data_IF_287171810686
#
_entry.id   IF_287171810686
#
_cell.length_a   1.000
_cell.length_b   1.000
_cell.length_c   1.000
_cell.angle_alpha   90.00
_cell.angle_beta   90.00
_cell.angle_gamma   90.00
#
_symmetry.space_group_name_H-M   'P 1'
#
loop_
_entity.id
_entity.type
_entity.pdbx_description
1 polymer ?
#
# COMPACT_ATOMS: atom_id res chain seq x y z
N UNK A 1 -52.84 -22.57 -11.18
CA UNK A 1 -52.72 -21.49 -12.67
C UNK A 1 -52.28 -19.82 -12.06
N UNK A 2 -52.94 -19.02 -11.24
CA UNK A 2 -52.39 -18.52 -10.58
C UNK A 2 -51.37 -18.25 -9.55
N UNK A 3 -51.10 -19.15 -8.55
CA UNK A 3 -49.64 -19.44 -7.93
C UNK A 3 -48.34 -19.22 -8.94
N UNK A 4 -48.70 -19.65 -10.36
CA UNK A 4 -47.61 -19.50 -10.81
C UNK A 4 -47.32 -18.12 -11.69
N UNK A 5 -48.22 -17.66 -11.61
CA UNK A 5 -48.37 -16.02 -11.98
C UNK A 5 -47.54 -15.05 -11.06
N UNK A 6 -48.03 -15.19 -9.94
CA UNK A 6 -47.42 -14.73 -8.51
C UNK A 6 -45.97 -15.36 -8.42
N UNK A 7 -45.27 -15.82 -8.44
CA UNK A 7 -43.91 -16.26 -8.73
C UNK A 7 -43.09 -15.62 -9.86
N UNK A 8 -43.36 -16.00 -10.64
CA UNK A 8 -42.92 -15.03 -12.06
C UNK A 8 -43.17 -13.54 -11.91
N UNK A 9 -43.63 -13.05 -11.68
CA UNK A 9 -43.73 -11.67 -10.74
C UNK A 9 -42.98 -11.51 -10.21
N UNK A 10 -42.99 -12.42 -8.47
CA UNK A 10 -42.26 -11.83 -7.89
C UNK A 10 -40.04 -12.26 -8.43
N UNK A 11 -40.06 -13.00 -9.18
CA UNK A 11 -38.99 -13.03 -9.74
C UNK A 11 -38.29 -12.07 -10.25
N UNK A 12 -39.36 -11.60 -11.47
CA UNK A 12 -39.46 -10.49 -11.91
C UNK A 12 -38.93 -8.80 -11.09
N UNK A 13 -39.58 -8.98 -10.34
CA UNK A 13 -39.47 -8.08 -9.08
C UNK A 13 -38.24 -7.93 -8.51
N UNK A 14 -37.43 -9.15 -7.95
CA UNK A 14 -36.15 -9.33 -7.67
C UNK A 14 -34.93 -9.02 -8.70
N UNK A 15 -35.43 -9.71 -9.90
CA UNK A 15 -34.63 -9.24 -11.19
C UNK A 15 -33.84 -7.72 -11.37
N UNK A 16 -35.16 -6.89 -11.02
CA UNK A 16 -35.23 -5.44 -11.24
C UNK A 16 -34.96 -4.55 -9.82
N UNK A 17 -34.53 -5.33 -8.68
CA UNK A 17 -34.22 -4.91 -7.41
C UNK A 17 -32.33 -5.17 -7.73
N UNK A 18 -32.45 -6.38 -8.29
CA UNK A 18 -30.61 -6.36 -8.00
C UNK A 18 -29.90 -5.43 -9.79
N UNK A 19 -30.87 -4.92 -10.89
CA UNK A 19 -29.89 -4.40 -11.85
C UNK A 19 -29.99 -3.25 -11.09
N UNK A 20 -31.01 -2.63 -10.23
CA UNK A 20 -31.17 -1.20 -9.56
C UNK A 20 -29.87 -0.91 -9.01
N UNK A 21 -29.57 -2.19 -7.93
CA UNK A 21 -28.28 -2.06 -7.09
C UNK A 21 -27.28 -1.87 -8.08
N UNK A 22 -26.80 -2.79 -8.83
CA UNK A 22 -25.64 -3.34 -10.03
C UNK A 22 -25.63 -1.77 -10.87
N UNK A 23 -26.60 -0.97 -11.22
CA UNK A 23 -27.06 0.18 -11.04
C UNK A 23 -25.98 1.07 -10.69
N UNK A 24 -26.74 1.17 -9.53
CA UNK A 24 -25.98 2.04 -8.37
C UNK A 24 -24.52 2.08 -8.03
N UNK A 25 -24.09 1.31 -8.16
CA UNK A 25 -22.67 0.70 -7.90
C UNK A 25 -21.61 1.32 -9.10
N UNK A 26 -21.77 1.83 -10.09
CA UNK A 26 -21.52 2.05 -11.24
C UNK A 26 -21.46 3.58 -11.54
N UNK A 27 -20.39 3.89 -12.33
CA UNK A 27 -20.36 5.36 -12.47
C UNK A 27 -21.73 5.94 -13.60
N UNK A 28 -22.41 6.99 -13.69
CA UNK A 28 -23.42 7.26 -14.53
C UNK A 28 -22.70 6.78 -15.97
N UNK A 29 -21.75 7.55 -16.59
CA UNK A 29 -20.25 7.29 -18.03
C UNK A 29 -21.27 5.53 -18.00
N UNK A 30 -21.27 4.49 -17.21
CA UNK A 30 -21.48 3.14 -17.90
C UNK A 30 -22.72 2.79 -18.30
N UNK A 31 -23.82 3.75 -17.53
CA UNK A 31 -25.24 3.52 -17.96
C UNK A 31 -25.90 4.29 -19.23
N UNK A 32 -25.65 4.13 -19.73
CA UNK A 32 -26.02 4.96 -20.70
C UNK A 32 -27.63 4.81 -20.79
N UNK A 33 -28.44 3.92 -21.10
CA UNK A 33 -29.63 3.68 -21.36
C UNK A 33 -29.92 2.86 -20.14
N UNK A 34 -31.59 2.76 -19.71
CA UNK A 34 -31.70 1.93 -18.22
C UNK A 34 -32.66 0.77 -18.67
N UNK A 35 -31.94 0.22 -19.77
CA UNK A 35 -32.40 -0.75 -20.18
C UNK A 35 -31.01 -1.91 -19.52
N UNK A 36 -31.67 -3.67 -19.30
CA UNK A 36 -31.08 -4.51 -18.72
C UNK A 36 -29.63 -4.74 -19.32
N UNK A 37 -29.56 -4.87 -20.59
CA UNK A 37 -28.27 -4.87 -21.49
C UNK A 37 -27.48 -4.14 -21.58
N UNK A 38 -28.20 -2.67 -21.58
CA UNK A 38 -26.64 -1.46 -21.38
C UNK A 38 -26.16 -1.40 -19.76
N UNK A 39 -27.01 -2.15 -18.78
CA UNK A 39 -26.70 -2.12 -17.26
C UNK A 39 -25.49 -3.56 -17.11
N UNK A 40 -26.12 -4.68 -17.72
CA UNK A 40 -24.99 -5.86 -17.62
C UNK A 40 -23.75 -4.99 -18.59
N UNK A 41 -23.68 -4.70 -20.04
CA UNK A 41 -22.69 -4.54 -20.27
C UNK A 41 -21.77 -3.35 -20.11
N UNK A 42 -22.66 -2.48 -19.60
CA UNK A 42 -21.55 -1.16 -18.66
C UNK A 42 -20.60 -1.47 -17.98
N UNK A 43 -21.21 -2.67 -16.61
CA UNK A 43 -20.94 -3.27 -15.84
C UNK A 43 -19.72 -4.28 -15.80
N UNK A 44 -19.80 -4.99 -17.29
CA UNK A 44 -18.74 -5.86 -17.69
C UNK A 44 -17.53 -4.67 -18.03
N UNK A 45 -17.79 -3.60 -18.53
CA UNK A 45 -16.52 -2.62 -18.91
C UNK A 45 -15.94 -1.99 -17.89
N UNK A 46 -16.78 -1.96 -16.89
CA UNK A 46 -16.69 -1.10 -15.65
C UNK A 46 -15.74 -1.84 -14.96
N UNK A 47 -15.73 -3.42 -14.95
CA UNK A 47 -14.67 -4.46 -14.13
C UNK A 47 -13.57 -4.52 -14.88
N UNK A 48 -13.67 -4.23 -15.94
CA UNK A 48 -12.54 -4.67 -16.97
C UNK A 48 -11.69 -3.29 -16.72
N UNK A 49 -12.23 -1.61 -16.85
CA UNK A 49 -11.49 -1.27 -16.56
C UNK A 49 -10.80 -1.02 -15.12
N UNK A 50 -11.59 -0.88 -14.01
CA UNK A 50 -11.05 -1.39 -12.87
C UNK A 50 -9.72 -2.60 -12.81
N UNK A 51 -10.26 -3.80 -13.03
CA UNK A 51 -8.85 -4.38 -13.45
C UNK A 51 -7.84 -3.89 -14.14
N UNK A 52 -7.55 -3.13 -15.40
CA UNK A 52 -6.43 -2.83 -15.83
C UNK A 52 -6.14 -2.10 -15.20
N UNK A 53 -6.72 -0.97 -14.22
CA UNK A 53 -5.97 -0.10 -13.46
C UNK A 53 -5.56 -0.43 -12.20
N UNK A 54 -6.18 -1.28 -11.85
CA UNK A 54 -5.14 -2.29 -10.77
C UNK A 54 -3.95 -2.41 -11.55
N UNK A 55 -3.90 -3.73 -12.68
CA UNK A 55 -2.60 -4.27 -13.05
C UNK A 55 -1.39 -2.87 -13.32
N UNK A 56 -2.19 -2.12 -14.09
CA UNK A 56 -0.93 -0.55 -14.21
C UNK A 56 -0.74 0.21 -12.78
N UNK A 57 -1.49 -0.04 -11.83
CA UNK A 57 -0.49 0.52 -10.80
C UNK A 57 0.26 -0.59 -9.76
N UNK A 58 -0.18 -1.88 -10.09
CA UNK A 58 0.75 -2.71 -9.40
C UNK A 58 2.20 -2.51 -10.25
N UNK A 59 1.90 -2.28 -11.52
CA UNK A 59 3.54 -2.37 -12.23
C UNK A 59 4.03 -1.30 -11.77
N UNK A 60 3.53 -0.37 -11.88
CA UNK A 60 4.36 1.17 -11.01
C UNK A 60 4.44 0.83 -9.50
N UNK A 61 3.72 0.14 -9.13
CA UNK A 61 4.03 -0.17 -6.82
C UNK A 61 5.87 -0.71 -7.72
N UNK A 62 5.60 -1.64 -8.66
CA UNK A 62 7.09 -2.64 -8.49
C UNK A 62 8.32 -1.58 -8.94
N UNK A 63 8.25 -0.97 -10.03
CA UNK A 63 8.93 0.06 -10.78
C UNK A 63 9.39 0.99 -9.92
N UNK A 64 8.53 1.21 -9.22
CA UNK A 64 9.23 2.74 -8.02
C UNK A 64 9.84 1.68 -6.89
N UNK A 65 9.64 0.40 -6.22
CA UNK A 65 10.44 -0.41 -5.38
C UNK A 65 11.98 -0.47 -6.26
N UNK A 66 11.78 -0.78 -7.36
CA UNK A 66 12.92 -1.09 -8.06
C UNK A 66 14.33 0.48 -8.36
N UNK A 67 13.20 1.46 -8.92
CA UNK A 67 13.93 2.57 -8.91
C UNK A 67 14.83 3.10 -7.74
N UNK A 68 14.24 3.04 -6.92
CA UNK A 68 14.79 3.48 -5.07
C UNK A 68 16.02 2.28 -5.21
N UNK A 69 16.08 1.11 -5.36
CA UNK A 69 16.81 0.16 -5.20
C UNK A 69 18.20 0.58 -6.18
N UNK A 70 18.18 0.87 -7.15
CA UNK A 70 18.98 1.61 -8.05
C UNK A 70 19.97 2.51 -8.06
N UNK A 71 18.85 4.02 -7.42
CA UNK A 71 19.53 5.06 -7.56
C UNK A 71 20.81 5.38 -5.97
N UNK A 72 21.05 4.14 -5.27
CA UNK A 72 22.60 4.06 -4.22
C UNK A 72 23.50 3.91 -5.29
N UNK A 73 23.64 3.90 -6.43
CA UNK A 73 25.29 3.23 -6.87
C UNK A 73 25.55 4.15 -7.60
N UNK A 74 25.42 5.53 -7.71
CA UNK A 74 25.68 6.44 -8.30
C UNK A 74 26.39 7.91 -7.74
N UNK A 75 27.12 7.30 -6.94
CA UNK A 75 28.26 8.36 -6.51
C UNK A 75 29.58 7.80 -6.29
N UNK A 76 30.62 8.10 -6.36
CA UNK A 76 31.69 7.82 -6.07
C UNK A 76 32.99 6.68 -6.97
N UNK A 77 33.55 7.00 -8.16
CA UNK A 77 34.76 6.73 -8.28
C UNK A 77 35.12 7.29 -9.89
N UNK A 78 36.22 8.22 -9.81
CA UNK A 78 36.82 8.35 -11.15
C UNK A 78 37.85 7.92 -11.44
N UNK A 79 38.14 7.14 -12.74
CA UNK A 79 39.68 6.88 -13.61
C UNK A 79 40.38 5.72 -13.42
N UNK A 80 41.45 5.54 -14.19
CA UNK A 80 41.19 4.74 -15.72
C UNK A 80 41.91 3.65 -16.27
N UNK A 81 41.68 3.08 -17.57
CA UNK A 81 42.27 2.29 -18.41
C UNK A 81 43.28 0.95 -17.87
N UNK A 82 42.80 -0.15 -18.89
CA UNK A 82 43.32 -0.03 -20.29
C UNK A 82 42.76 -1.35 -20.89
N UNK A 83 42.98 -0.97 -22.14
CA UNK A 83 42.67 -1.90 -23.34
C UNK A 83 42.63 -3.77 -23.30
N UNK A 84 41.98 -4.15 -24.48
CA UNK A 84 41.76 -4.84 -25.77
C UNK A 84 40.35 -5.72 -25.87
N UNK A 85 40.54 -6.20 -27.07
CA UNK A 85 39.04 -6.17 -28.17
C UNK A 85 39.00 -7.52 -28.55
N UNK A 86 37.65 -8.63 -28.44
CA UNK A 86 37.48 -9.00 -29.58
C UNK A 86 36.17 -9.49 -29.00
N UNK A 87 35.19 -9.93 -30.38
CA UNK A 87 33.84 -9.64 -29.95
C UNK A 87 33.37 -11.23 -29.86
N UNK A 88 31.84 -11.21 -29.82
CA UNK A 88 30.68 -12.14 -30.62
C UNK A 88 29.14 -11.62 -30.27
N UNK A 89 28.28 -12.20 -31.37
CA UNK A 89 27.11 -11.29 -31.68
C UNK A 89 25.84 -12.84 -30.85
N UNK A 90 25.10 -13.29 -31.51
CA UNK A 90 24.00 -13.27 -30.17
C UNK A 90 23.19 -14.46 -30.32
N UNK A 91 22.46 -15.15 -29.49
CA UNK A 91 21.27 -16.29 -29.38
C UNK A 91 20.64 -15.83 -28.34
N UNK A 92 19.31 -15.94 -29.16
CA UNK A 92 18.07 -15.86 -28.41
C UNK A 92 17.23 -17.76 -27.76
N UNK A 93 16.15 -18.19 -27.14
CA UNK A 93 15.42 -18.90 -26.61
C UNK A 93 15.95 -19.73 -25.29
N UNK A 94 15.40 -19.91 -24.74
CA UNK A 94 13.95 -20.28 -24.18
C UNK A 94 14.11 -20.60 -22.42
N UNK A 95 12.77 -20.48 -22.18
CA UNK A 95 12.59 -20.96 -20.65
C UNK A 95 12.19 -22.64 -20.50
N UNK A 96 13.05 -23.00 -19.80
CA UNK A 96 12.08 -24.53 -19.20
C UNK A 96 11.70 -24.01 -17.26
N UNK A 97 10.49 -24.79 -17.23
CA UNK A 97 9.61 -24.73 -16.21
C UNK A 97 10.12 -25.79 -15.14
N UNK A 98 9.82 -25.26 -13.99
CA UNK A 98 10.02 -26.63 -12.72
C UNK A 98 10.48 -27.25 -12.19
N UNK A 99 10.92 -27.11 -10.73
CA UNK A 99 10.89 -28.21 -9.73
C UNK A 99 12.24 -29.13 -9.38
N UNK A 100 13.16 -28.69 -8.49
CA UNK A 100 13.76 -29.34 -7.29
C UNK A 100 13.56 -28.86 -6.29
N UNK A 101 13.19 -29.03 -4.94
CA UNK A 101 13.40 -28.64 -4.13
C UNK A 101 14.93 -30.03 -3.62
N UNK A 102 15.88 -28.87 -2.53
CA UNK A 102 16.33 -30.41 -1.69
C UNK A 102 16.11 -29.51 -0.05
N UNK A 103 15.83 -30.58 0.76
CA UNK A 103 16.07 -30.25 1.81
C UNK A 103 17.79 -31.06 1.69
N UNK A 104 18.92 -29.74 2.14
CA UNK A 104 19.81 -30.63 3.07
C UNK A 104 20.50 -29.70 3.62
N UNK A 105 21.58 -30.26 4.59
CA UNK A 105 21.97 -30.03 5.62
C UNK A 105 23.63 -29.47 5.91
N UNK A 106 23.88 -28.44 6.14
CA UNK A 106 25.25 -27.66 6.89
C UNK A 106 26.54 -27.69 5.77
N UNK A 107 26.93 -26.44 5.89
CA UNK A 107 28.12 -25.78 6.45
C UNK A 107 29.03 -26.23 5.26
N UNK A 108 29.40 -24.84 4.81
CA UNK A 108 30.50 -24.03 4.97
C UNK A 108 31.14 -22.36 4.15
N UNK A 109 31.19 -22.12 4.18
CA UNK A 109 31.20 -20.27 4.53
C UNK A 109 31.60 -19.53 3.51
N UNK A 110 29.99 -18.55 3.71
CA UNK A 110 30.00 -17.35 2.87
C UNK A 110 29.31 -16.27 3.84
N UNK A 111 30.29 -15.33 4.06
CA UNK A 111 29.22 -14.22 4.76
C UNK A 111 28.72 -13.57 4.08
N UNK A 112 27.37 -13.09 4.21
CA UNK A 112 26.75 -11.49 4.14
C UNK A 112 25.60 -12.14 2.71
N UNK A 113 24.48 -12.68 2.93
CA UNK A 113 23.25 -12.37 2.11
C UNK A 113 22.29 -12.89 2.86
N UNK A 114 22.13 -13.14 4.06
CA UNK A 114 21.01 -12.40 4.80
C UNK A 114 19.82 -11.89 4.21
N UNK A 115 18.65 -12.68 3.68
CA UNK A 115 17.45 -11.77 2.87
C UNK A 115 17.10 -10.48 4.41
N UNK A 116 16.97 -9.69 3.97
CA UNK A 116 16.58 -8.66 4.63
C UNK A 116 15.00 -8.52 5.35
N UNK A 117 15.24 -9.08 6.26
CA UNK A 117 13.95 -9.35 7.72
C UNK A 117 12.97 -7.80 7.57
N UNK A 118 11.80 -8.17 6.50
CA UNK A 118 10.89 -6.87 6.53
C UNK A 118 9.88 -7.42 7.76
N UNK A 119 9.90 -6.52 8.80
CA UNK A 119 9.16 -6.83 9.81
C UNK A 119 7.70 -5.71 9.28
N UNK A 120 6.53 -6.21 9.85
CA UNK A 120 4.87 -5.32 9.37
C UNK A 120 4.41 -5.42 10.86
N UNK A 121 3.62 -4.13 11.16
CA UNK A 121 2.88 -4.38 12.16
C UNK A 121 1.64 -3.44 11.98
N UNK A 122 0.79 -3.66 12.36
CA UNK A 122 -0.73 -3.09 12.11
C UNK A 122 -1.45 -2.54 13.35
N UNK A 123 -2.04 -1.62 13.87
CA UNK A 123 -2.48 -1.45 15.29
C UNK A 123 -3.94 -0.25 14.60
N UNK A 124 -5.03 -1.13 15.15
CA UNK A 124 -6.38 -0.75 14.42
C UNK A 124 -7.32 -0.02 15.65
N UNK A 125 -7.86 1.29 15.66
CA UNK A 125 -8.38 2.11 16.75
C UNK A 125 -8.96 2.77 16.66
N UNK A 126 -10.16 3.70 17.49
CA UNK A 126 -11.02 4.36 16.59
C UNK A 126 -10.64 6.08 16.79
N UNK A 127 -9.41 5.89 17.13
CA UNK A 127 -8.45 7.44 17.09
C UNK A 127 -7.73 7.03 15.88
N UNK A 128 -6.98 6.13 15.31
CA UNK A 128 -5.97 5.89 14.04
C UNK A 128 -6.16 4.57 13.76
N UNK A 129 -5.60 4.45 12.54
CA UNK A 129 -5.42 2.98 11.70
C UNK A 129 -4.23 3.43 11.51
N UNK A 130 -3.42 2.65 11.49
CA UNK A 130 -1.44 2.65 11.47
C UNK A 130 -0.78 1.61 10.79
N UNK A 131 -0.19 1.87 9.91
CA UNK A 131 0.46 0.48 9.35
C UNK A 131 2.13 1.23 9.39
N UNK A 132 3.01 -0.27 9.72
CA UNK A 132 4.11 0.03 9.99
C UNK A 132 5.28 -0.98 9.49
N UNK A 133 5.80 -0.60 8.06
CA UNK A 133 7.11 -1.36 7.78
C UNK A 133 8.10 -1.56 8.12
N UNK A 134 8.62 -2.25 8.50
CA UNK A 134 10.20 -1.57 8.89
C UNK A 134 10.95 -2.67 7.94
N UNK A 135 12.46 -2.09 7.76
CA UNK A 135 13.38 -2.85 6.82
C UNK A 135 14.74 -2.20 7.16
N UNK A 136 15.36 -3.31 8.43
CA UNK A 136 16.43 -2.57 8.67
C UNK A 136 16.35 -1.33 9.72
N UNK A 137 17.10 -0.45 9.23
CA UNK A 137 16.27 0.80 10.10
C UNK A 137 15.42 1.92 9.49
N UNK A 138 15.18 1.72 8.13
CA UNK A 138 14.28 2.44 7.24
C UNK A 138 12.88 1.92 7.56
N UNK A 139 11.79 2.69 8.35
CA UNK A 139 10.52 2.52 8.26
C UNK A 139 9.46 3.45 7.63
N UNK A 140 8.31 2.72 7.40
CA UNK A 140 7.49 4.03 6.91
C UNK A 140 6.22 3.41 7.78
N UNK A 141 5.79 4.63 8.18
CA UNK A 141 4.54 4.78 9.26
C UNK A 141 3.75 5.41 8.32
N UNK A 142 2.82 4.82 8.16
CA UNK A 142 1.41 5.12 7.14
C UNK A 142 0.03 5.04 8.86
N UNK A 143 -0.49 6.63 8.54
CA UNK A 143 -1.35 6.72 9.93
C UNK A 143 -2.87 7.49 9.22
N UNK A 144 -3.86 6.44 9.02
CA UNK A 144 -5.33 6.97 8.76
C UNK A 144 -6.11 7.59 10.07
N UNK A 145 -6.34 8.96 10.04
CA UNK A 145 -7.09 9.64 11.57
C UNK A 145 -8.54 10.44 10.66
N UNK A 146 -9.13 11.06 11.97
CA UNK A 146 -9.69 11.77 11.85
C UNK A 146 -8.63 13.80 11.31
N UNK A 147 -8.99 14.21 11.15
CA UNK A 147 -8.29 15.40 10.72
C UNK A 147 -8.30 16.51 11.69
N UNK A 148 -7.76 17.01 12.24
CA UNK A 148 -7.59 17.73 13.78
C UNK A 148 -6.33 19.34 13.34
N UNK A 149 -6.96 19.96 13.81
CA UNK A 149 -5.74 21.44 14.11
C UNK A 149 -4.34 21.08 14.54
N UNK A 150 -3.14 21.53 14.10
CA UNK A 150 -2.06 21.29 14.48
C UNK A 150 -1.56 19.74 14.70
N UNK A 151 -2.51 18.61 14.28
CA UNK A 151 -2.30 17.47 14.39
C UNK A 151 -0.87 16.94 13.84
N UNK A 152 -0.43 17.85 12.40
CA UNK A 152 0.55 17.16 11.50
C UNK A 152 1.72 17.57 12.34
N UNK A 153 1.29 19.18 13.05
CA UNK A 153 2.91 19.25 13.87
C UNK A 153 3.47 18.66 15.06
N UNK A 154 2.26 18.08 16.31
CA UNK A 154 2.27 17.15 17.12
C UNK A 154 2.73 16.17 16.94
N UNK A 155 2.33 15.47 15.34
CA UNK A 155 2.73 14.36 15.18
C UNK A 155 4.41 14.31 14.22
N UNK A 156 4.85 15.31 14.19
CA UNK A 156 6.23 15.51 13.89
C UNK A 156 6.94 15.94 15.27
N UNK A 157 6.55 16.68 15.48
CA UNK A 157 7.43 16.42 17.16
C UNK A 157 7.48 15.11 18.26
N UNK A 158 6.19 14.51 17.90
CA UNK A 158 6.17 13.46 18.52
C UNK A 158 7.41 12.58 18.12
N UNK A 159 7.12 12.18 16.76
CA UNK A 159 8.30 11.10 15.49
C UNK A 159 9.61 11.65 16.27
N UNK A 160 10.19 13.01 16.05
CA UNK A 160 11.33 13.15 16.39
C UNK A 160 11.86 13.11 17.45
N UNK A 161 11.02 13.33 18.67
CA UNK A 161 11.55 12.85 20.29
C UNK A 161 11.47 11.24 20.65
N UNK A 162 10.74 11.05 19.46
CA UNK A 162 11.81 9.21 19.50
C UNK A 162 12.67 8.98 18.48
N UNK A 163 13.62 9.90 18.62
CA UNK A 163 14.90 9.86 17.56
C UNK A 163 14.17 9.34 16.21
N UNK A 164 13.44 9.24 15.41
CA UNK A 164 12.93 9.22 14.14
C UNK A 164 13.78 10.62 13.35
N UNK A 165 14.22 9.99 11.95
CA UNK A 165 14.90 11.06 11.49
C UNK A 165 13.81 11.17 10.32
N UNK A 166 12.84 12.05 9.81
CA UNK A 166 12.12 12.20 8.79
C UNK A 166 12.54 12.38 7.50
N UNK A 167 12.66 11.02 6.46
CA UNK A 167 13.44 11.46 5.62
C UNK A 167 12.26 12.27 4.28
N UNK A 168 10.92 11.51 4.35
CA UNK A 168 9.51 12.11 3.46
C UNK A 168 9.03 12.15 3.94
N UNK A 169 7.68 12.96 3.92
CA UNK A 169 6.14 12.87 4.62
C UNK A 169 5.64 13.18 3.12
N UNK A 170 4.61 12.30 3.40
CA UNK A 170 3.34 12.35 2.23
C UNK A 170 1.71 12.58 2.99
N UNK A 171 0.97 13.60 2.80
CA UNK A 171 0.02 14.01 3.08
C UNK A 171 -1.50 13.75 2.41
N UNK A 172 -2.11 12.82 2.05
CA UNK A 172 -3.08 12.63 1.45
C UNK A 172 -4.56 12.90 2.28
N UNK A 173 -5.55 14.01 1.81
CA UNK A 173 -6.55 14.26 2.68
C UNK A 173 -7.98 14.01 1.93
N UNK A 174 -8.74 13.33 2.46
CA UNK A 174 -10.34 13.35 2.10
C UNK A 174 -11.38 13.49 3.12
N UNK A 175 -12.06 14.68 2.28
CA UNK A 175 -13.26 15.25 3.22
C UNK A 175 -12.77 15.20 4.95
N UNK A 176 -13.29 14.60 5.81
CA UNK A 176 -12.67 14.62 7.87
C UNK A 176 -11.57 13.67 8.06
N UNK A 177 -11.07 13.16 6.95
CA UNK A 177 -10.05 12.21 7.20
C UNK A 177 -9.02 12.57 6.46
N UNK A 178 -7.46 12.43 7.03
CA UNK A 178 -6.22 12.52 6.90
C UNK A 178 -5.11 11.14 6.97
N UNK A 179 -4.61 10.87 5.84
CA UNK A 179 -3.36 9.64 5.57
C UNK A 179 -2.31 10.48 5.75
N UNK A 180 -1.51 10.03 7.08
CA UNK A 180 0.24 10.45 7.07
C UNK A 180 0.68 9.18 6.55
N UNK A 181 1.19 9.79 5.36
CA UNK A 181 2.76 8.34 4.94
C UNK A 181 4.11 9.21 5.63
N UNK A 182 4.88 8.35 6.59
CA UNK A 182 6.26 9.16 6.64
C UNK A 182 7.11 8.03 6.66
N UNK A 183 8.59 8.44 6.00
CA UNK A 183 9.62 7.40 5.67
C UNK A 183 10.18 8.14 6.59
N UNK A 184 10.79 6.99 7.85
CA UNK A 184 11.64 7.65 8.75
C UNK A 184 12.61 6.58 8.55
N UNK A 185 14.19 7.35 9.16
CA UNK A 185 15.28 6.36 9.37
C UNK A 185 15.20 6.54 10.99
N UNK A 186 15.43 4.91 11.84
CA UNK A 186 15.33 4.84 12.83
C UNK A 186 16.55 4.57 13.48
N UNK A 187 16.79 5.74 15.05
CA UNK A 187 18.35 5.58 15.40
C UNK A 187 18.49 4.16 15.84
N UNK A 188 19.89 3.88 14.97
CA UNK A 188 20.67 2.83 15.36
C UNK A 188 20.74 2.31 16.44
N UNK A 189 20.13 2.90 17.62
CA UNK A 189 20.56 2.04 19.10
C UNK A 189 19.42 2.04 19.49
N UNK A 190 18.33 2.26 19.07
CA UNK A 190 16.81 1.93 19.27
C UNK A 190 16.58 -0.09 18.82
N UNK A 191 16.84 -0.39 19.33
CA UNK A 191 16.19 -2.03 19.00
C UNK A 191 14.97 -2.23 18.46
N UNK A 192 14.31 -0.89 18.54
CA UNK A 192 12.67 -1.21 18.22
C UNK A 192 11.87 -1.95 17.39
N UNK A 193 11.16 -3.14 17.25
CA UNK A 193 10.21 -3.99 16.28
C UNK A 193 9.41 -2.86 15.76
N UNK A 194 8.74 -3.38 14.52
CA UNK A 194 7.59 -2.68 14.14
C UNK A 194 6.62 -2.48 14.82
N UNK A 195 5.76 -2.91 15.68
CA UNK A 195 4.74 -3.41 16.88
C UNK A 195 4.91 -1.85 17.61
N UNK A 196 6.39 -2.18 18.55
CA UNK A 196 6.87 -0.94 19.29
C UNK A 196 6.64 0.14 18.81
N UNK A 197 7.04 0.89 17.18
CA UNK A 197 6.84 1.76 16.73
C UNK A 197 5.43 2.34 16.58
N UNK A 198 4.38 0.92 15.82
CA UNK A 198 2.73 0.59 16.06
C UNK A 198 2.38 1.67 17.29
N UNK A 199 2.45 0.90 18.04
CA UNK A 199 2.29 1.39 19.43
C UNK A 199 2.39 2.56 20.20
N UNK A 200 3.59 2.95 19.59
CA UNK A 200 4.00 4.62 19.91
C UNK A 200 3.70 5.58 19.72
N UNK A 201 3.67 5.41 18.03
CA UNK A 201 2.49 5.88 16.91
C UNK A 201 1.00 5.99 17.65
N UNK A 202 0.43 4.60 18.12
CA UNK A 202 -0.86 5.18 18.65
C UNK A 202 -0.58 5.67 19.84
N UNK A 203 0.00 5.89 20.79
CA UNK A 203 -0.10 6.44 22.22
C UNK A 203 0.00 8.02 21.60
N UNK A 204 0.66 8.49 20.65
CA UNK A 204 0.95 9.51 20.37
C UNK A 204 -0.30 10.28 19.80
N UNK A 205 -1.15 9.25 18.83
CA UNK A 205 -2.53 9.70 18.08
C UNK A 205 -3.50 9.91 19.61
N UNK A 206 -3.16 8.88 20.74
CA UNK A 206 -4.16 9.06 21.60
C UNK A 206 -4.21 10.84 22.55
N UNK A 207 -2.92 10.83 23.06
CA UNK A 207 -2.34 12.25 23.48
C UNK A 207 -2.87 13.29 22.86
N UNK A 208 -2.75 13.58 21.36
CA UNK A 208 -3.13 14.36 20.15
C UNK A 208 -4.60 14.12 20.67
N UNK A 209 -5.18 13.32 20.56
CA UNK A 209 -6.94 13.58 20.29
C UNK A 209 -7.56 13.82 21.61
N UNK A 210 -6.61 13.42 22.90
CA UNK A 210 -7.47 14.15 24.38
C UNK A 210 -6.87 15.53 24.37
N UNK A 211 -5.97 15.64 24.02
CA UNK A 211 -5.53 17.44 23.79
C UNK A 211 -6.57 18.19 23.00
N UNK A 212 -7.21 17.91 22.26
CA UNK A 212 -8.01 18.17 21.35
C UNK A 212 -9.72 19.14 22.07
N UNK A 213 -9.65 17.37 22.82
CA UNK A 213 -11.27 17.66 23.73
C UNK A 213 -11.37 18.45 24.89
N UNK A 214 -9.95 18.86 25.54
CA UNK A 214 -9.79 19.67 26.11
C UNK A 214 -10.01 21.29 26.13
N UNK A 215 -10.16 21.70 24.46
CA UNK A 215 -10.53 23.06 24.09
C UNK A 215 -11.95 23.23 24.12
N UNK A 216 -12.80 22.47 24.42
CA UNK A 216 -14.37 22.81 24.40
C UNK A 216 -14.51 22.94 25.47
N UNK A 217 -14.20 23.01 26.70
CA UNK A 217 -14.70 23.72 28.30
C UNK A 217 -14.75 24.63 28.80
N UNK A 218 -14.23 25.53 27.74
CA UNK A 218 -13.72 27.17 27.97
C UNK A 218 -14.67 28.06 27.51
#
# INVERSE_FOLDING_TARGET
RMTHIAVERNRRKQMNEHLRVLRSLMPGSYVQRGDQASIIGGAIEFVRELEQLLQCLESQKRRRLYAEASSSLVSGARQPQTDHAAGCLPIQTSYPVFSVQPDFKYLDGNLYNEPIREDIAENKSPVADIEVKLVGYDAMIKILSQRRPGQLLKTIAALENLQFNIMHTNITTIEQTVLYSFNVKVGGDCGLSAEDIANSVHQIFNMIHASCMGYIND
#
